data_IF_327488122518
#
_entry.id   IF_327488122518
#
_cell.length_a   1.000
_cell.length_b   1.000
_cell.length_c   1.000
_cell.angle_alpha   90.00
_cell.angle_beta   90.00
_cell.angle_gamma   90.00
#
_symmetry.space_group_name_H-M   'P 1'
#
loop_
_entity.id
_entity.type
_entity.pdbx_description
1 polymer ?
#
# COMPACT_ATOMS: atom_id res chain seq x y z
N UNK A 1 14.83 4.17 -6.81
CA UNK A 1 13.27 4.39 -6.48
C UNK A 1 12.91 3.64 -8.18
N UNK A 2 11.88 2.75 -8.10
CA UNK A 2 11.15 2.20 -9.54
C UNK A 2 9.70 3.19 -9.35
N UNK A 3 9.85 3.89 -10.38
CA UNK A 3 8.22 4.22 -10.51
C UNK A 3 8.01 3.50 -12.25
N UNK A 4 6.80 3.16 -12.01
CA UNK A 4 6.82 2.69 -13.52
C UNK A 4 4.66 2.73 -13.75
N UNK A 5 4.59 3.39 -14.93
CA UNK A 5 3.23 3.67 -15.12
C UNK A 5 2.78 2.21 -15.83
N UNK A 6 1.64 1.60 -15.43
CA UNK A 6 0.78 0.58 -16.39
C UNK A 6 -0.75 1.14 -16.67
N UNK A 7 -1.05 0.92 -17.73
CA UNK A 7 -2.67 1.10 -17.98
C UNK A 7 -3.04 1.92 -18.08
N UNK A 8 -1.49 3.07 -18.36
CA UNK A 8 -1.92 4.63 -18.33
C UNK A 8 -1.98 5.63 -17.02
N UNK A 9 -1.44 4.48 -15.97
CA UNK A 9 -1.46 5.21 -14.85
C UNK A 9 -0.54 5.60 -14.23
N UNK A 10 0.30 6.59 -13.97
CA UNK A 10 1.57 7.08 -13.28
C UNK A 10 1.15 7.51 -11.39
N UNK A 11 2.05 6.49 -11.02
CA UNK A 11 1.87 6.72 -9.11
C UNK A 11 1.86 8.38 -9.05
N UNK A 12 0.87 9.20 -8.53
CA UNK A 12 1.19 10.31 -7.99
C UNK A 12 1.91 10.32 -6.66
N UNK A 13 2.91 11.30 -6.35
CA UNK A 13 3.90 11.02 -5.07
C UNK A 13 4.00 12.65 -5.06
N UNK A 14 3.56 13.08 -3.66
CA UNK A 14 3.35 14.34 -3.38
C UNK A 14 5.13 14.37 -2.74
N UNK A 15 5.94 15.57 -2.91
CA UNK A 15 7.31 15.83 -2.92
C UNK A 15 7.50 15.54 -1.31
N UNK A 16 6.82 15.63 -0.35
CA UNK A 16 6.87 15.62 0.94
C UNK A 16 7.08 14.09 1.25
N UNK A 17 6.46 13.64 0.87
CA UNK A 17 7.40 11.78 0.83
C UNK A 17 8.14 11.48 0.72
N UNK A 18 8.91 10.57 1.83
CA UNK A 18 10.12 9.94 1.22
C UNK A 18 9.95 8.36 0.52
N UNK A 19 10.55 8.38 -0.25
CA UNK A 19 10.97 7.05 -1.09
C UNK A 19 12.11 6.02 -1.06
N UNK A 20 12.13 5.02 -0.44
CA UNK A 20 13.71 4.46 -0.39
C UNK A 20 14.24 4.18 -1.91
N UNK A 21 15.20 4.41 -2.12
CA UNK A 21 15.88 4.46 -3.51
C UNK A 21 15.88 3.16 -4.18
N UNK A 22 15.58 1.86 -3.67
CA UNK A 22 14.84 0.40 -4.28
C UNK A 22 13.49 0.34 -3.97
N UNK A 23 12.61 1.68 -3.20
CA UNK A 23 11.25 0.77 -3.29
C UNK A 23 10.71 1.18 -4.71
N UNK A 24 9.61 0.36 -4.98
CA UNK A 24 8.54 0.23 -6.34
C UNK A 24 7.27 0.81 -6.01
N UNK A 25 7.09 1.31 -6.90
CA UNK A 25 5.90 2.51 -6.91
C UNK A 25 5.01 2.11 -8.83
N UNK A 26 4.20 1.54 -8.54
CA UNK A 26 3.36 1.01 -9.78
C UNK A 26 1.95 1.12 -10.06
N UNK A 27 1.86 1.46 -10.88
CA UNK A 27 0.41 1.50 -11.56
C UNK A 27 -0.82 2.81 -10.92
N UNK A 28 -1.88 2.67 -10.85
CA UNK A 28 -2.99 3.65 -10.08
C UNK A 28 -2.72 3.88 -8.72
N UNK A 29 -1.52 4.27 -8.49
CA UNK A 29 -0.95 4.90 -6.94
C UNK A 29 -1.33 6.24 -6.61
N UNK A 30 -1.95 6.45 -5.73
CA UNK A 30 -1.97 7.16 -5.03
C UNK A 30 -1.72 7.62 -3.40
N UNK A 31 -0.82 8.73 -2.89
CA UNK A 31 -0.77 8.81 -1.57
C UNK A 31 -0.80 10.59 -1.16
N UNK A 32 -0.82 10.83 -0.06
CA UNK A 32 -1.10 11.72 0.55
C UNK A 32 0.20 12.44 0.76
N UNK A 33 0.40 13.80 1.34
CA UNK A 33 1.60 13.83 1.93
C UNK A 33 1.93 14.14 3.32
N UNK A 34 3.73 13.65 3.38
CA UNK A 34 4.39 12.70 4.42
C UNK A 34 4.10 11.39 4.32
N UNK A 35 4.15 10.61 3.46
CA UNK A 35 4.33 9.33 3.63
C UNK A 35 5.81 8.88 3.57
N UNK A 36 6.17 7.56 4.02
CA UNK A 36 7.13 7.07 3.94
C UNK A 36 7.47 5.70 3.43
N UNK A 37 7.76 5.20 2.54
CA UNK A 37 7.92 4.01 1.74
C UNK A 37 9.64 3.77 1.85
N UNK A 38 9.51 2.51 2.27
CA UNK A 38 11.22 2.42 2.83
C UNK A 38 11.84 0.98 2.04
N UNK A 39 13.02 0.24 1.91
CA UNK A 39 13.47 -0.19 1.27
C UNK A 39 13.00 -1.75 0.80
N UNK A 40 12.91 -2.08 -0.35
CA UNK A 40 12.59 -2.91 -0.87
C UNK A 40 11.11 -3.05 -0.68
N UNK A 41 10.17 -1.98 -0.35
CA UNK A 41 8.53 -1.99 -0.47
C UNK A 41 8.33 -2.21 -1.75
N UNK A 42 7.04 -3.11 -2.08
CA UNK A 42 6.52 -2.44 -3.39
C UNK A 42 5.36 -2.39 -3.26
N UNK A 43 4.68 -1.08 -3.93
CA UNK A 43 3.07 -0.77 -3.97
C UNK A 43 2.64 -1.15 -5.39
N UNK A 44 2.09 -2.35 -5.61
CA UNK A 44 1.52 -2.47 -7.30
C UNK A 44 0.28 -1.98 -7.15
N UNK A 45 0.39 -1.04 -7.86
CA UNK A 45 -1.58 -1.11 -8.02
C UNK A 45 -1.92 -1.22 -10.18
N UNK A 46 -1.58 -2.21 -9.85
CA UNK A 46 -1.26 -2.91 -11.88
C UNK A 46 -2.61 -3.19 -12.20
N UNK A 47 -4.10 -3.75 -10.98
CA UNK A 47 -5.11 -4.32 -11.35
C UNK A 47 -5.94 -3.46 -10.91
N UNK A 48 -5.50 -2.46 -9.59
CA UNK A 48 -6.60 -2.02 -9.41
C UNK A 48 -6.08 -1.00 -8.67
N UNK A 49 -6.66 0.33 -8.37
CA UNK A 49 -5.91 1.49 -7.56
C UNK A 49 -5.96 1.20 -6.38
N UNK A 50 -4.70 1.34 -5.62
CA UNK A 50 -4.39 1.54 -4.33
C UNK A 50 -4.09 3.57 -3.70
N UNK A 51 -5.16 3.72 -2.41
CA UNK A 51 -4.58 5.07 -2.27
C UNK A 51 -4.28 4.49 -0.62
N UNK A 52 -2.87 5.71 -0.90
CA UNK A 52 -2.85 5.77 0.95
C UNK A 52 -3.52 7.27 1.26
N UNK A 53 -3.69 7.42 2.73
CA UNK A 53 -3.63 8.87 3.17
C UNK A 53 -2.44 9.44 3.33
N UNK A 54 -2.59 10.40 4.20
CA UNK A 54 -1.34 11.07 4.71
C UNK A 54 -0.53 10.50 5.67
N UNK A 55 0.99 10.73 6.02
CA UNK A 55 1.62 10.29 6.86
C UNK A 55 1.31 9.00 6.79
N UNK A 56 1.36 8.30 5.77
CA UNK A 56 1.94 6.82 6.39
C UNK A 56 3.09 6.02 6.00
N UNK A 57 3.34 5.22 7.20
CA UNK A 57 4.43 4.34 6.65
C UNK A 57 4.38 2.95 6.48
N UNK A 58 5.12 2.63 5.45
CA UNK A 58 5.63 1.70 4.85
C UNK A 58 6.71 0.90 4.68
N UNK A 59 6.94 0.28 5.73
CA UNK A 59 8.32 -0.27 6.14
C UNK A 59 8.75 -1.47 5.05
N UNK A 60 10.41 -1.64 5.37
CA UNK A 60 10.67 -2.16 4.71
C UNK A 60 10.29 -3.83 4.05
N UNK A 61 10.29 -4.08 3.00
CA UNK A 61 9.93 -5.66 2.55
C UNK A 61 8.11 -5.74 2.84
N UNK A 62 7.80 -4.51 2.64
CA UNK A 62 6.45 -4.78 3.07
C UNK A 62 5.43 -4.44 1.77
N UNK A 63 4.81 -5.45 1.44
CA UNK A 63 4.44 -5.49 0.11
C UNK A 63 2.69 -4.99 0.67
N UNK A 64 2.18 -4.04 -0.63
CA UNK A 64 0.56 -3.53 -1.11
C UNK A 64 0.34 -3.94 -1.95
N UNK A 65 -0.69 -4.33 -2.98
CA UNK A 65 -1.55 -5.06 -3.90
C UNK A 65 -3.19 -4.36 -4.01
N UNK A 66 -3.60 -4.85 -4.45
CA UNK A 66 -4.91 -5.21 -4.53
C UNK A 66 -5.72 -6.33 -5.53
N UNK A 67 -6.83 -6.61 -5.76
CA UNK A 67 -7.49 -7.81 -6.26
C UNK A 67 -8.10 -7.55 -7.67
N UNK A 68 -7.60 -7.98 -8.69
CA UNK A 68 -7.94 -7.55 -9.67
C UNK A 68 -9.27 -7.69 -9.80
N UNK A 69 -10.01 -6.37 -10.35
CA UNK A 69 -11.60 -6.29 -10.48
C UNK A 69 -12.83 -6.29 -9.48
N UNK A 70 -12.06 -6.24 -8.49
CA UNK A 70 -12.77 -6.94 -6.98
C UNK A 70 -12.81 -5.49 -5.98
N UNK A 71 -10.84 -5.45 -5.53
CA UNK A 71 -11.09 -4.86 -4.23
C UNK A 71 -10.10 -3.78 -4.49
N UNK A 72 -10.26 -2.28 -4.44
CA UNK A 72 -8.64 -2.05 -4.46
C UNK A 72 -8.47 -1.78 -2.91
N UNK A 73 -7.26 -1.21 -2.92
CA UNK A 73 -6.58 -1.15 -1.41
C UNK A 73 -6.27 0.07 -1.08
N UNK A 74 -7.31 0.93 -0.12
CA UNK A 74 -7.59 2.26 0.70
C UNK A 74 -6.66 1.73 2.16
N UNK A 75 -5.74 3.11 2.80
CA UNK A 75 -5.43 2.79 3.34
C UNK A 75 -5.36 4.32 3.70
N UNK A 76 -5.94 4.60 5.01
CA UNK A 76 -6.09 5.64 5.99
C UNK A 76 -4.84 6.52 6.27
N UNK A 77 -5.35 7.57 6.98
CA UNK A 77 -4.32 8.71 7.48
C UNK A 77 -3.45 8.17 8.98
N UNK A 78 -2.39 8.21 9.18
CA UNK A 78 -1.45 7.76 10.48
C UNK A 78 -1.39 6.69 10.18
N UNK A 79 -1.27 5.55 9.02
CA UNK A 79 -1.45 3.97 9.26
C UNK A 79 0.42 3.93 9.29
N UNK A 80 0.34 2.69 9.64
CA UNK A 80 1.82 1.95 10.04
C UNK A 80 2.18 0.78 9.36
N UNK A 81 2.60 0.54 8.34
CA UNK A 81 2.39 -1.15 7.62
C UNK A 81 3.69 -1.50 7.87
N UNK A 82 4.05 -2.54 8.89
CA UNK A 82 5.27 -2.87 9.45
C UNK A 82 6.00 -3.78 8.78
N UNK A 83 7.70 -4.11 8.79
CA UNK A 83 8.39 -4.72 8.02
C UNK A 83 7.67 -6.02 7.56
N UNK A 84 7.66 -6.62 6.58
CA UNK A 84 7.49 -7.69 5.43
C UNK A 84 5.94 -8.32 5.92
N UNK A 85 5.06 -7.29 6.19
CA UNK A 85 3.63 -7.33 6.26
C UNK A 85 3.30 -7.12 4.73
N UNK A 86 1.89 -7.52 4.34
CA UNK A 86 1.18 -7.86 3.24
C UNK A 86 -0.02 -7.38 3.54
N UNK A 87 -0.79 -5.81 2.59
CA UNK A 87 -1.68 -5.66 2.99
C UNK A 87 -2.50 -5.63 1.20
N UNK A 88 -3.62 -6.55 1.27
CA UNK A 88 -3.91 -6.92 -0.39
C UNK A 88 -5.49 -6.95 -0.50
N UNK A 89 -5.56 -5.77 -1.53
CA UNK A 89 -7.17 -5.91 -1.68
C UNK A 89 -8.09 -5.36 -0.64
N UNK A 90 -8.06 -4.64 0.68
CA UNK A 90 -8.76 -4.49 1.30
C UNK A 90 -8.59 -3.00 2.29
N UNK A 91 -9.38 -2.45 3.16
CA UNK A 91 -9.65 -1.26 3.97
C UNK A 91 -9.15 -0.72 5.08
N UNK A 92 -7.84 -0.11 5.53
CA UNK A 92 -6.97 0.34 6.84
C UNK A 92 -7.98 1.04 7.16
N UNK A 93 -8.57 1.20 8.15
CA UNK A 93 -8.80 3.07 8.44
C UNK A 93 -7.75 3.74 9.10
N UNK A 94 -8.27 4.77 9.42
CA UNK A 94 -6.87 6.24 10.08
C UNK A 94 -6.32 5.14 11.50
N UNK A 95 -4.77 5.41 11.52
CA UNK A 95 -4.66 5.31 12.72
C UNK A 95 -4.26 3.64 13.30
N UNK A 96 -3.73 3.10 12.25
CA UNK A 96 -3.86 1.41 12.43
C UNK A 96 -2.48 1.03 12.49
N UNK A 97 -2.30 0.31 13.15
CA UNK A 97 -0.81 0.03 12.87
C UNK A 97 -0.99 -1.95 12.72
N UNK A 98 -0.33 -1.98 10.96
CA UNK A 98 -0.53 -3.29 10.95
C UNK A 98 1.22 -3.87 11.26
N UNK A 99 1.04 -5.16 11.88
CA UNK A 99 2.21 -5.44 12.70
C UNK A 99 3.46 -6.15 11.96
N UNK A 100 4.42 -6.36 11.89
CA UNK A 100 5.57 -7.03 11.02
C UNK A 100 5.11 -8.39 10.67
N UNK A 101 5.16 -8.76 9.43
CA UNK A 101 5.25 -10.19 9.20
C UNK A 101 3.78 -10.58 8.78
N UNK A 102 2.61 -9.54 9.26
CA UNK A 102 0.82 -9.26 9.43
C UNK A 102 0.55 -9.78 7.77
N UNK A 103 -0.48 -10.57 7.59
CA UNK A 103 -0.67 -10.80 6.29
C UNK A 103 -2.62 -10.29 6.45
N UNK A 104 -3.13 -9.27 5.75
CA UNK A 104 -4.20 -8.45 5.58
C UNK A 104 -4.86 -8.59 4.14
N UNK A 105 -5.90 -9.25 4.32
CA UNK A 105 -6.40 -9.59 2.39
C UNK A 105 -7.72 -9.42 3.01
N UNK A 106 -8.99 -8.95 1.98
CA UNK A 106 -10.17 -9.00 1.91
C UNK A 106 -10.39 -10.62 1.64
N UNK A 107 -11.29 -11.20 2.92
CA UNK A 107 -11.80 -12.83 2.70
C UNK A 107 -13.26 -12.58 2.38
N UNK A 108 -13.37 -12.54 1.10
CA UNK A 108 -15.34 -11.84 1.33
C UNK A 108 -15.64 -13.07 1.09
N UNK A 109 -15.31 -14.40 0.92
CA UNK A 109 -15.94 -15.74 1.10
C UNK A 109 -15.59 -16.42 2.04
N UNK A 110 -15.17 -15.74 3.23
CA UNK A 110 -14.73 -16.38 4.45
C UNK A 110 -15.41 -16.05 5.20
N UNK A 111 -16.03 -16.69 6.82
CA UNK A 111 -16.36 -16.37 7.99
C UNK A 111 -15.06 -16.06 8.69
N UNK A 112 -14.03 -16.68 8.51
CA UNK A 112 -13.04 -16.74 9.49
C UNK A 112 -12.70 -15.27 9.75
N UNK A 113 -12.39 -14.85 11.20
CA UNK A 113 -12.24 -13.47 11.90
C UNK A 113 -10.70 -13.15 12.01
N UNK A 114 -9.38 -14.15 11.24
CA UNK A 114 -8.16 -14.09 11.29
C UNK A 114 -8.25 -12.86 10.88
N UNK A 115 -8.72 -11.88 9.78
CA UNK A 115 -8.40 -11.05 9.34
C UNK A 115 -8.58 -9.48 9.98
#
# INVERSE_FOLDING_TARGET
>A
MLIKSVRGYTPVVPESCFIAENASLIGQLSMGEDCSIWFNAVLRADVHFIKLGSAVNVQDNAVVHCTFEKSPTTIGNFVSIGHNAIVHGCTIKDKVLIGMGSIVCLLYTSPSPRD
#
